data_IF_304088270053
#
_entry.id   IF_304088270053
#
_cell.length_a   1.000
_cell.length_b   1.000
_cell.length_c   1.000
_cell.angle_alpha   90.00
_cell.angle_beta   90.00
_cell.angle_gamma   90.00
#
_symmetry.space_group_name_H-M   'P 1'
#
loop_
_entity.id
_entity.type
_entity.pdbx_description
1 polymer ?
#
# COMPACT_ATOMS: atom_id res chain seq x y z
N UNK A 1 1.76 -38.44 -3.08
CA UNK A 1 1.62 -39.86 -1.80
C UNK A 1 2.78 -40.81 -2.37
N UNK A 2 2.77 -40.95 -4.12
CA UNK A 2 3.57 -41.71 -4.88
C UNK A 2 5.06 -42.34 -4.32
N UNK A 3 5.53 -40.91 -4.78
CA UNK A 3 7.32 -40.58 -4.29
C UNK A 3 7.09 -41.58 -2.72
N UNK A 4 6.53 -41.24 -1.57
CA UNK A 4 7.12 -41.53 -0.21
C UNK A 4 6.65 -43.69 -0.09
N UNK A 5 5.60 -43.58 -0.99
CA UNK A 5 5.50 -45.10 -1.36
C UNK A 5 6.59 -45.78 -1.93
N UNK A 6 7.22 -45.66 -3.13
CA UNK A 6 8.07 -45.90 -3.22
C UNK A 6 9.47 -45.96 -2.43
N UNK A 7 9.65 -45.04 -1.81
CA UNK A 7 10.82 -45.13 -1.03
C UNK A 7 10.70 -46.10 0.33
N UNK A 8 9.43 -46.32 0.95
CA UNK A 8 9.17 -46.77 1.84
C UNK A 8 9.57 -48.19 1.67
N UNK A 9 8.66 -48.98 0.05
CA UNK A 9 9.52 -50.17 -0.49
C UNK A 9 10.83 -50.54 -0.78
N UNK A 10 11.12 -49.34 -1.40
CA UNK A 10 13.03 -49.72 -1.24
C UNK A 10 13.55 -50.12 0.00
N UNK A 11 12.76 -48.91 1.17
CA UNK A 11 13.25 -49.52 2.59
C UNK A 11 12.91 -50.75 2.88
N UNK A 12 12.20 -51.02 2.77
CA UNK A 12 11.76 -52.47 3.15
C UNK A 12 12.05 -53.66 2.41
N UNK A 13 12.31 -53.68 1.12
CA UNK A 13 13.00 -54.67 0.12
C UNK A 13 14.27 -54.39 0.33
N UNK A 14 15.36 -53.47 1.08
CA UNK A 14 16.60 -53.63 0.96
C UNK A 14 17.44 -52.76 0.00
N UNK A 15 16.50 -52.53 -1.06
CA UNK A 15 17.24 -52.25 -1.92
C UNK A 15 17.31 -50.74 -2.54
N UNK A 16 18.23 -50.49 -3.31
CA UNK A 16 18.30 -48.55 -3.69
C UNK A 16 17.51 -47.73 -4.04
N UNK A 17 17.37 -46.94 -3.70
CA UNK A 17 16.76 -45.87 -4.14
C UNK A 17 17.03 -45.16 -5.44
N UNK A 18 16.47 -45.69 -6.30
CA UNK A 18 16.50 -45.21 -7.93
C UNK A 18 14.85 -44.18 -8.41
N UNK A 19 15.28 -42.65 -8.33
CA UNK A 19 14.67 -41.90 -9.38
C UNK A 19 13.63 -42.80 -10.51
N UNK A 20 12.16 -42.51 -10.21
CA UNK A 20 11.59 -43.22 -11.00
C UNK A 20 10.98 -42.39 -12.00
N UNK A 21 11.67 -42.17 -13.22
CA UNK A 21 11.26 -41.10 -14.24
C UNK A 21 9.69 -41.15 -14.72
N UNK A 22 8.91 -42.52 -14.98
CA UNK A 22 7.46 -42.89 -14.67
C UNK A 22 6.90 -42.00 -13.80
N UNK A 23 7.14 -41.96 -12.31
CA UNK A 23 6.43 -40.79 -11.63
C UNK A 23 6.34 -39.38 -11.88
N UNK A 24 7.97 -39.14 -12.20
CA UNK A 24 7.81 -37.90 -12.25
C UNK A 24 7.23 -37.35 -13.39
N UNK A 25 6.99 -38.25 -14.49
CA UNK A 25 6.37 -37.20 -15.26
C UNK A 25 4.69 -37.67 -15.55
N UNK A 26 4.24 -38.78 -14.93
CA UNK A 26 3.11 -38.47 -14.12
C UNK A 26 2.49 -37.58 -13.79
N UNK A 27 3.01 -36.56 -12.14
CA UNK A 27 3.00 -35.72 -11.58
C UNK A 27 3.47 -34.54 -12.63
N UNK A 28 4.59 -34.63 -14.02
CA UNK A 28 4.47 -33.72 -14.63
C UNK A 28 2.79 -33.18 -15.56
N UNK A 29 2.53 -34.47 -15.94
CA UNK A 29 1.42 -34.47 -16.67
C UNK A 29 0.11 -33.91 -16.12
N UNK A 30 -0.31 -34.67 -14.77
CA UNK A 30 -1.00 -34.42 -13.56
C UNK A 30 -1.29 -32.61 -13.70
N UNK A 31 0.06 -32.07 -13.28
CA UNK A 31 0.31 -30.59 -12.93
C UNK A 31 0.06 -30.07 -14.05
N UNK A 32 0.27 -30.20 -15.79
CA UNK A 32 0.39 -29.76 -16.33
C UNK A 32 -1.63 -29.50 -16.44
N UNK A 33 -2.35 -30.60 -16.76
CA UNK A 33 -3.99 -30.64 -16.85
C UNK A 33 -4.47 -29.76 -15.66
N UNK A 34 -3.95 -29.72 -14.54
CA UNK A 34 -4.69 -29.17 -13.52
C UNK A 34 -4.50 -27.40 -13.63
N UNK A 35 -3.13 -26.95 -14.24
CA UNK A 35 -2.82 -25.45 -14.79
C UNK A 35 -3.56 -25.10 -16.17
N UNK A 36 -3.93 -25.93 -16.78
CA UNK A 36 -4.45 -25.77 -18.05
C UNK A 36 -6.21 -25.76 -17.36
N UNK A 37 -6.70 -26.67 -16.93
CA UNK A 37 -8.26 -26.23 -16.35
C UNK A 37 -8.37 -24.83 -15.22
N UNK A 38 -7.40 -24.55 -14.39
CA UNK A 38 -7.29 -23.35 -13.69
C UNK A 38 -7.30 -21.99 -14.66
N UNK A 39 -6.53 -22.02 -16.00
CA UNK A 39 -6.31 -21.10 -17.07
C UNK A 39 -7.97 -21.08 -17.59
N UNK A 40 -8.62 -22.02 -17.95
CA UNK A 40 -9.82 -22.17 -18.29
C UNK A 40 -10.81 -21.45 -17.79
N UNK A 41 -10.97 -21.69 -16.46
CA UNK A 41 -11.87 -21.32 -15.77
C UNK A 41 -11.49 -19.71 -14.96
N UNK A 42 -10.72 -19.35 -15.09
CA UNK A 42 -9.79 -18.03 -15.30
C UNK A 42 -10.28 -16.87 -16.03
N UNK A 43 -10.17 -17.71 -17.50
CA UNK A 43 -11.06 -17.09 -18.16
C UNK A 43 -12.52 -16.89 -18.30
N UNK A 44 -13.14 -17.98 -18.01
CA UNK A 44 -15.16 -18.08 -17.74
C UNK A 44 -15.41 -17.02 -16.64
N UNK A 45 -14.36 -16.90 -15.96
CA UNK A 45 -14.75 -15.98 -14.67
C UNK A 45 -13.76 -14.80 -14.35
N UNK A 46 -13.69 -13.52 -15.38
CA UNK A 46 -12.75 -12.30 -14.94
C UNK A 46 -12.45 -11.64 -13.85
N UNK A 47 -13.34 -11.78 -12.87
CA UNK A 47 -13.74 -11.58 -11.53
C UNK A 47 -12.25 -12.24 -10.91
N UNK A 48 -12.32 -13.63 -10.90
CA UNK A 48 -11.25 -13.58 -10.09
C UNK A 48 -9.99 -14.37 -10.16
N UNK A 49 -9.45 -13.17 -11.69
CA UNK A 49 -8.30 -12.81 -12.08
C UNK A 49 -7.47 -12.01 -10.93
N UNK A 50 -7.07 -12.55 -9.91
CA UNK A 50 -6.01 -11.87 -9.05
C UNK A 50 -4.98 -11.59 -9.52
N UNK A 51 -5.01 -10.01 -9.66
CA UNK A 51 -3.96 -9.39 -10.62
C UNK A 51 -2.59 -9.51 -9.34
N UNK A 52 -2.61 -9.99 -8.40
CA UNK A 52 -1.25 -10.06 -7.45
C UNK A 52 -0.41 -10.81 -8.14
N UNK A 53 0.48 -11.20 -8.70
CA UNK A 53 1.52 -11.32 -9.13
C UNK A 53 2.30 -12.47 -7.83
N UNK A 54 2.28 -12.18 -6.94
CA UNK A 54 3.14 -13.15 -6.16
C UNK A 54 4.59 -12.91 -6.11
N UNK A 55 4.82 -11.79 -6.94
CA UNK A 55 6.37 -11.45 -7.23
C UNK A 55 6.30 -10.59 -6.23
N UNK A 56 7.32 -10.51 -5.05
CA UNK A 56 7.98 -9.65 -4.10
C UNK A 56 8.26 -8.10 -4.92
N UNK A 57 7.74 -7.00 -4.90
CA UNK A 57 8.38 -6.44 -5.54
C UNK A 57 9.56 -5.90 -4.81
N UNK A 58 10.80 -5.60 -5.45
CA UNK A 58 12.05 -5.11 -4.90
C UNK A 58 11.33 -3.54 -4.13
N UNK A 59 11.45 -3.51 -2.86
CA UNK A 59 11.22 -2.12 -1.86
C UNK A 59 12.38 -1.58 -2.61
N UNK A 60 11.39 0.12 -3.09
CA UNK A 60 12.07 0.95 -2.54
C UNK A 60 12.87 1.83 -1.36
N UNK A 61 13.92 2.30 -1.47
CA UNK A 61 14.73 2.36 -0.10
C UNK A 61 13.31 3.74 0.60
N UNK A 62 13.35 2.95 1.95
CA UNK A 62 12.38 3.62 3.24
C UNK A 62 12.70 5.26 2.95
N UNK A 63 11.39 5.92 2.00
CA UNK A 63 11.52 7.47 2.18
C UNK A 63 11.43 8.17 0.99
N UNK A 64 12.48 7.42 -0.55
CA UNK A 64 12.11 7.62 -1.38
C UNK A 64 10.96 8.36 -2.29
N UNK A 65 10.01 7.91 -1.79
CA UNK A 65 8.42 8.48 -2.60
C UNK A 65 8.08 9.77 -2.18
N UNK A 66 8.56 10.02 -0.71
CA UNK A 66 8.48 11.00 -0.31
C UNK A 66 9.12 12.53 -0.35
N UNK A 67 10.36 11.93 -0.62
CA UNK A 67 11.80 12.83 -1.71
C UNK A 67 11.05 13.59 -2.84
N UNK A 68 10.59 12.74 -3.42
CA UNK A 68 10.47 12.89 -4.80
C UNK A 68 9.18 14.06 -4.25
N UNK A 69 8.04 13.59 -3.78
CA UNK A 69 6.61 14.73 -3.51
C UNK A 69 7.13 15.96 -3.16
N UNK A 70 8.70 15.66 -2.52
CA UNK A 70 8.98 17.15 -1.48
C UNK A 70 9.64 18.01 -2.99
N UNK A 71 10.89 16.96 -3.64
CA UNK A 71 11.23 17.82 -5.08
C UNK A 71 10.07 18.61 -5.94
N UNK A 72 9.56 17.84 -6.59
CA UNK A 72 8.07 18.64 -7.18
C UNK A 72 7.74 19.91 -6.09
N UNK A 73 7.23 19.85 -4.84
CA UNK A 73 6.82 21.04 -4.35
C UNK A 73 7.76 21.55 -4.32
N UNK A 74 9.01 21.80 -4.11
CA UNK A 74 10.42 22.72 -3.88
C UNK A 74 10.14 23.49 -5.59
N UNK A 75 9.84 22.37 -6.23
CA UNK A 75 9.56 23.20 -7.87
C UNK A 75 8.60 24.40 -7.93
N UNK A 76 7.30 24.29 -6.64
CA UNK A 76 6.78 24.80 -7.32
C UNK A 76 4.98 24.26 -7.84
N UNK A 77 5.73 23.42 -7.96
CA UNK A 77 4.06 22.54 -8.31
C UNK A 77 2.92 22.10 -7.73
N UNK A 78 1.81 22.02 -8.20
CA UNK A 78 0.64 21.67 -7.08
C UNK A 78 0.06 20.54 -6.50
N UNK A 79 -0.16 19.87 -5.80
CA UNK A 79 -0.83 18.68 -5.43
C UNK A 79 -1.00 18.03 -6.71
N UNK A 80 -2.25 18.53 -7.20
CA UNK A 80 -2.89 18.08 -8.29
C UNK A 80 -1.96 17.56 -9.68
N UNK A 81 -1.21 18.61 -9.94
CA UNK A 81 0.23 18.54 -10.90
C UNK A 81 0.81 17.10 -10.39
N UNK A 82 1.63 17.14 -8.92
CA UNK A 82 2.42 16.35 -8.66
C UNK A 82 1.85 14.73 -8.66
N UNK A 83 0.32 14.59 -8.32
CA UNK A 83 -0.69 13.84 -8.67
C UNK A 83 -0.81 12.51 -9.82
N UNK A 84 -0.47 13.81 -10.82
CA UNK A 84 -0.56 13.60 -12.67
C UNK A 84 0.84 12.90 -12.58
N UNK A 85 2.17 13.84 -12.69
CA UNK A 85 3.37 13.30 -13.30
C UNK A 85 3.89 12.32 -12.11
N UNK A 86 3.12 11.81 -11.10
CA UNK A 86 3.49 10.70 -10.69
C UNK A 86 2.41 9.59 -10.62
N UNK A 87 2.10 9.29 -11.34
CA UNK A 87 0.52 8.54 -11.29
C UNK A 87 -0.15 8.03 -9.81
N UNK A 88 -0.53 8.99 -9.22
CA UNK A 88 -0.15 8.88 -7.92
C UNK A 88 -1.90 9.97 -7.50
N UNK A 89 -2.88 9.33 -6.65
CA UNK A 89 -4.35 9.78 -5.93
C UNK A 89 -3.59 10.79 -5.37
N UNK A 90 -4.33 12.01 -5.92
CA UNK A 90 -4.13 13.79 -5.00
C UNK A 90 -4.15 13.31 -3.20
N UNK A 91 -5.14 12.44 -2.85
CA UNK A 91 -4.88 11.82 -1.63
C UNK A 91 -3.89 11.33 -1.04
N UNK A 92 -3.13 10.82 -1.84
CA UNK A 92 -2.09 10.16 -1.83
C UNK A 92 -0.69 11.33 -1.74
N UNK A 93 -0.69 12.37 -2.50
CA UNK A 93 -0.13 13.48 -2.47
C UNK A 93 -0.16 14.87 -1.18
N UNK A 94 -1.09 14.59 -0.79
CA UNK A 94 -1.88 15.25 0.16
C UNK A 94 -1.52 14.93 1.68
N UNK A 95 -0.91 13.16 1.89
CA UNK A 95 -0.66 12.51 3.15
C UNK A 95 0.44 12.75 3.06
N UNK A 96 1.54 13.06 1.68
CA UNK A 96 2.53 13.00 1.68
C UNK A 96 3.02 14.23 2.67
N UNK A 97 2.30 15.44 1.80
CA UNK A 97 2.74 17.09 2.52
C UNK A 97 2.10 16.91 3.88
N UNK A 98 1.65 16.11 4.59
CA UNK A 98 0.89 16.11 5.65
C UNK A 98 2.48 15.97 6.65
N UNK A 99 2.99 14.69 5.83
CA UNK A 99 4.10 14.04 6.33
C UNK A 99 5.01 15.46 6.48
N UNK A 100 5.34 15.96 5.60
CA UNK A 100 6.63 16.84 5.26
C UNK A 100 6.19 17.91 6.30
N UNK A 101 5.19 18.43 6.69
CA UNK A 101 4.85 19.56 7.93
C UNK A 101 5.07 18.65 8.90
N UNK A 102 4.70 17.52 10.18
CA UNK A 102 4.81 17.57 10.58
C UNK A 102 6.65 17.00 11.09
N UNK A 103 7.24 16.91 9.56
CA UNK A 103 8.76 16.84 9.66
C UNK A 103 9.43 18.18 9.85
N UNK A 104 8.88 19.29 9.80
CA UNK A 104 9.08 20.61 9.58
C UNK A 104 9.91 20.71 7.98
N UNK A 105 9.61 20.42 7.02
CA UNK A 105 10.09 20.53 5.68
C UNK A 105 9.37 21.41 4.98
N UNK A 106 7.91 21.91 5.37
CA UNK A 106 6.89 22.74 4.87
C UNK A 106 5.97 23.80 6.32
N UNK A 107 5.58 25.00 5.27
CA UNK A 107 5.14 25.54 6.33
C UNK A 107 3.55 25.23 5.69
N UNK A 108 2.74 25.06 6.64
CA UNK A 108 1.38 24.99 6.39
C UNK A 108 0.17 25.95 6.00
N UNK A 109 0.96 27.21 6.32
CA UNK A 109 0.54 28.45 5.52
C UNK A 109 0.69 28.53 4.12
N UNK A 110 1.42 27.35 3.35
CA UNK A 110 1.79 27.71 1.91
C UNK A 110 0.62 26.97 0.92
N UNK A 111 -0.51 26.20 2.11
CA UNK A 111 -1.46 25.00 1.59
C UNK A 111 -2.72 25.37 2.49
N UNK A 112 -2.64 26.04 3.48
CA UNK A 112 -4.11 25.77 4.04
C UNK A 112 -3.88 27.72 4.24
N UNK A 113 -5.35 28.70 4.18
CA UNK A 113 -5.75 29.61 5.05
C UNK A 113 -5.39 29.73 6.27
N UNK A 114 -4.82 30.86 7.13
CA UNK A 114 -5.01 31.21 8.42
C UNK A 114 -6.54 30.74 9.29
N UNK A 115 -7.19 31.05 8.45
CA UNK A 115 -8.89 30.83 9.45
C UNK A 115 -9.23 29.52 8.89
N UNK A 116 -8.78 28.20 8.25
CA UNK A 116 -9.02 27.01 7.96
C UNK A 116 -7.92 26.54 8.65
N UNK A 117 -6.78 26.80 9.07
CA UNK A 117 -5.87 26.56 10.21
C UNK A 117 -6.38 26.56 11.88
N UNK A 118 -6.97 28.13 11.98
CA UNK A 118 -7.45 27.98 13.30
C UNK A 118 -9.36 27.34 13.47
N UNK A 119 -9.89 27.16 12.62
CA UNK A 119 -11.36 26.49 12.93
C UNK A 119 -11.17 24.49 12.62
N UNK A 120 -10.31 24.32 11.99
CA UNK A 120 -9.65 22.59 12.16
C UNK A 120 -9.07 22.76 13.32
N UNK A 121 -8.10 23.56 13.55
CA UNK A 121 -7.67 23.35 15.03
C UNK A 121 -8.05 23.50 16.29
N UNK A 122 -9.70 24.21 16.10
CA UNK A 122 -10.39 24.41 17.70
C UNK A 122 -11.25 22.92 17.35
N UNK A 123 -11.74 22.51 16.00
CA UNK A 123 -12.21 21.02 16.29
C UNK A 123 -11.69 20.17 16.92
N UNK A 124 -10.47 20.15 16.42
CA UNK A 124 -9.50 19.23 17.13
C UNK A 124 -9.45 19.35 18.65
N UNK A 125 -9.04 19.86 19.39
CA UNK A 125 -9.54 20.46 20.75
C UNK A 125 -10.67 20.20 20.94
N UNK A 126 -11.93 20.29 20.42
CA UNK A 126 -13.13 19.82 20.68
C UNK A 126 -13.57 18.51 20.92
N UNK A 127 -12.25 17.66 19.79
CA UNK A 127 -12.57 16.16 19.58
C UNK A 127 -11.75 15.79 20.45
N UNK A 128 -12.32 15.25 21.87
CA UNK A 128 -11.35 14.33 22.66
C UNK A 128 -10.66 13.07 22.20
N UNK A 129 -11.39 12.55 20.77
CA UNK A 129 -10.87 11.45 20.72
C UNK A 129 -9.33 12.01 19.75
N UNK A 130 -9.11 12.94 19.18
CA UNK A 130 -7.75 12.84 18.67
C UNK A 130 -8.20 12.87 17.00
N UNK A 131 -9.34 11.88 16.36
CA UNK A 131 -9.28 11.14 15.13
C UNK A 131 -9.71 12.36 14.36
N UNK A 132 -9.37 11.92 13.28
CA UNK A 132 -9.82 12.58 11.47
C UNK A 132 -11.38 12.85 11.36
N UNK A 133 -11.60 11.83 11.50
CA UNK A 133 -12.98 11.36 11.27
C UNK A 133 -14.35 12.08 12.37
N UNK A 134 -13.59 12.04 13.41
CA UNK A 134 -15.08 12.76 14.48
C UNK A 134 -14.29 14.30 14.28
N UNK A 135 -13.58 14.94 13.68
CA UNK A 135 -13.26 16.23 13.45
C UNK A 135 -14.00 16.49 11.70
N UNK A 136 -13.97 15.78 10.83
CA UNK A 136 -14.92 15.92 9.68
C UNK A 136 -16.18 16.16 9.62
N UNK A 137 -16.67 15.25 10.89
CA UNK A 137 -18.23 15.58 10.94
C UNK A 137 -18.27 16.68 11.86
N UNK A 138 -17.42 16.98 12.71
CA UNK A 138 -18.10 18.09 13.73
C UNK A 138 -17.44 19.46 12.52
N UNK A 139 -17.23 19.32 12.02
CA UNK A 139 -16.42 20.28 10.40
C UNK A 139 -18.08 20.33 9.39
N UNK A 140 -18.87 19.56 9.30
CA UNK A 140 -19.72 19.27 8.59
C UNK A 140 -18.97 18.91 7.37
N UNK A 141 -18.04 18.05 7.17
CA UNK A 141 -17.19 17.79 5.76
C UNK A 141 -16.96 19.26 4.90
N UNK A 142 -16.84 20.32 5.81
CA UNK A 142 -16.50 21.83 4.79
C UNK A 142 -15.11 21.51 4.27
N UNK A 143 -13.97 20.67 4.90
CA UNK A 143 -12.57 19.86 4.76
C UNK A 143 -12.12 18.67 3.90
N UNK A 144 -11.22 18.89 3.65
CA UNK A 144 -10.47 17.86 3.12
C UNK A 144 -10.00 16.66 4.06
N UNK A 145 -9.89 15.15 3.91
CA UNK A 145 -9.42 14.69 5.16
C UNK A 145 -7.65 14.71 4.37
N UNK A 146 -7.23 15.45 3.55
CA UNK A 146 -5.71 16.10 3.20
C UNK A 146 -5.31 17.42 4.49
N UNK A 147 -6.31 17.73 4.16
CA UNK A 147 -6.03 19.45 4.81
C UNK A 147 -6.28 18.82 6.39
N UNK A 148 -7.05 18.08 7.40
CA UNK A 148 -7.13 17.76 8.02
C UNK A 148 -5.95 17.20 8.90
N UNK A 149 -5.50 16.23 8.01
CA UNK A 149 -3.88 15.58 8.55
C UNK A 149 -3.12 16.29 8.43
N UNK A 150 -3.12 17.60 7.84
CA UNK A 150 -1.65 18.53 7.65
C UNK A 150 -2.27 19.55 8.77
N UNK A 151 -3.40 19.88 9.44
CA UNK A 151 -3.24 20.51 10.78
C UNK A 151 -3.18 19.93 12.02
N UNK A 152 -3.36 18.49 11.73
CA UNK A 152 -3.42 17.65 12.89
C UNK A 152 -1.33 17.10 13.08
N UNK A 153 -1.11 17.51 11.78
CA UNK A 153 0.39 17.02 11.62
C UNK A 153 1.15 18.41 12.30
N UNK A 154 0.59 19.49 12.11
CA UNK A 154 1.08 20.80 12.47
C UNK A 154 1.16 20.81 14.35
N UNK A 155 -0.19 20.56 14.46
CA UNK A 155 -0.25 20.72 15.75
C UNK A 155 0.84 19.93 16.83
N UNK A 156 0.72 18.12 16.19
CA UNK A 156 1.77 17.40 16.98
C UNK A 156 2.92 17.56 16.92
N UNK A 157 3.27 18.48 15.84
CA UNK A 157 4.69 19.07 15.67
C UNK A 157 5.17 20.10 16.92
N UNK A 158 4.13 21.23 17.20
CA UNK A 158 3.82 22.44 17.97
C UNK A 158 4.11 21.47 19.57
N UNK A 159 3.51 20.31 19.74
CA UNK A 159 3.26 20.09 21.10
C UNK A 159 5.21 18.94 21.58
N UNK A 160 5.09 19.12 20.59
CA UNK A 160 6.59 18.38 21.22
C UNK A 160 8.11 19.54 21.58
N UNK A 161 7.68 20.94 20.75
CA UNK A 161 9.02 21.91 21.69
C UNK A 161 8.35 22.67 23.27
#
# INVERSE_FOLDING_TARGET
MDKAMHITSCVIENKEIKKVSELIEKRVRERTSMIEDAKQKAEENPKNKSNKSGKKRKKQAKGETYKKTYALLKEGKDAKEIAKIRDLTESTILGHIAKGIGAGEFSIEKFLTADAVIEISEAFKANKSGNIGGVYSLLDGKYNYGELRMVQNHLFSKEQV
#
